data_IF_286324331887
#
_entry.id   IF_286324331887
#
_cell.length_a   1.000
_cell.length_b   1.000
_cell.length_c   1.000
_cell.angle_alpha   90.00
_cell.angle_beta   90.00
_cell.angle_gamma   90.00
#
_symmetry.space_group_name_H-M   'P 1'
#
loop_
_entity.id
_entity.type
_entity.pdbx_description
1 polymer ?
#
# COMPACT_ATOMS: atom_id res chain seq x y z
N UNK A 1 -26.42 -1.74 9.21
CA UNK A 1 -27.64 -0.67 9.54
C UNK A 1 -28.15 -1.84 11.18
N UNK A 2 -28.02 -1.02 12.36
CA UNK A 2 -28.62 -1.44 13.22
C UNK A 2 -30.46 -1.52 13.32
N UNK A 3 -30.88 -2.65 13.69
CA UNK A 3 -32.11 -2.70 12.86
C UNK A 3 -33.18 -1.84 13.84
N UNK A 4 -32.87 -1.20 14.76
CA UNK A 4 -33.29 -0.37 15.60
C UNK A 4 -33.43 1.49 15.29
N UNK A 5 -32.66 1.66 14.55
CA UNK A 5 -32.08 2.85 14.47
C UNK A 5 -33.79 3.17 13.69
N UNK A 6 -34.95 4.17 13.94
CA UNK A 6 -36.28 4.43 13.29
C UNK A 6 -35.24 5.58 11.84
N UNK A 7 -36.16 5.48 10.66
CA UNK A 7 -35.80 5.88 9.31
C UNK A 7 -35.57 6.93 9.47
N UNK A 8 -36.55 7.86 10.45
CA UNK A 8 -36.49 9.22 10.28
C UNK A 8 -34.95 9.68 10.85
N UNK A 9 -34.12 9.15 11.96
CA UNK A 9 -32.88 9.07 12.73
C UNK A 9 -31.88 8.81 11.46
N UNK A 10 -32.41 8.22 10.24
CA UNK A 10 -31.19 7.65 9.43
C UNK A 10 -31.55 8.82 8.46
N UNK A 11 -32.29 9.40 7.98
CA UNK A 11 -32.73 10.41 7.37
C UNK A 11 -31.89 12.01 7.76
N UNK A 12 -32.09 11.84 9.13
CA UNK A 12 -31.62 13.25 9.88
C UNK A 12 -29.97 12.47 9.61
N UNK A 13 -29.70 11.81 9.99
CA UNK A 13 -28.22 12.02 9.43
C UNK A 13 -27.33 11.75 8.28
N UNK A 14 -28.43 11.27 7.72
CA UNK A 14 -28.22 11.43 5.88
C UNK A 14 -27.79 13.11 5.26
N UNK A 15 -28.74 13.89 5.26
CA UNK A 15 -29.00 15.16 5.55
C UNK A 15 -27.52 15.89 6.19
N UNK A 16 -27.29 15.81 7.60
CA UNK A 16 -26.21 16.37 8.29
C UNK A 16 -24.81 16.34 7.48
N UNK A 17 -24.79 14.86 7.14
CA UNK A 17 -23.11 14.51 6.39
C UNK A 17 -23.63 14.98 5.15
N UNK A 18 -24.61 14.94 4.65
CA UNK A 18 -24.61 16.15 3.18
C UNK A 18 -24.10 17.30 2.99
N UNK A 19 -24.91 18.19 4.18
CA UNK A 19 -24.29 19.29 4.65
C UNK A 19 -22.80 19.41 4.76
N UNK A 20 -22.50 18.43 5.90
CA UNK A 20 -21.10 19.02 6.38
C UNK A 20 -19.96 18.16 5.42
N UNK A 21 -20.89 17.70 4.06
CA UNK A 21 -19.54 16.99 2.80
C UNK A 21 -19.60 17.98 2.11
N UNK A 22 -20.78 19.77 2.54
CA UNK A 22 -21.11 20.46 1.32
C UNK A 22 -21.28 19.77 -0.21
N UNK A 23 -22.59 18.75 0.03
CA UNK A 23 -23.09 17.87 -1.07
C UNK A 23 -22.98 18.72 -2.28
N UNK A 24 -23.94 19.51 -2.02
CA UNK A 24 -24.18 20.81 -2.78
C UNK A 24 -23.12 21.76 -3.56
N UNK A 25 -21.92 21.59 -3.18
CA UNK A 25 -20.80 22.13 -4.45
C UNK A 25 -19.97 21.42 -4.62
N UNK A 26 -20.48 19.94 -4.63
CA UNK A 26 -19.69 18.63 -5.67
C UNK A 26 -19.74 19.52 -7.26
N UNK A 27 -18.71 18.82 -7.78
CA UNK A 27 -19.22 19.04 -9.62
C UNK A 27 -19.21 17.66 -9.68
N UNK A 28 -19.89 17.60 -11.02
CA UNK A 28 -20.21 16.38 -11.60
C UNK A 28 -19.36 15.05 -11.45
N UNK A 29 -17.87 15.58 -12.26
CA UNK A 29 -17.17 14.54 -11.73
C UNK A 29 -16.98 14.03 -10.53
N UNK A 30 -17.13 14.84 -8.87
CA UNK A 30 -17.02 14.42 -7.97
C UNK A 30 -17.70 13.36 -7.45
N UNK A 31 -19.11 13.96 -7.79
CA UNK A 31 -20.14 13.13 -7.58
C UNK A 31 -20.09 11.87 -8.30
N UNK A 32 -19.83 11.45 -9.64
CA UNK A 32 -19.52 10.29 -10.40
C UNK A 32 -18.78 9.61 -9.56
N UNK A 33 -17.48 10.11 -9.12
CA UNK A 33 -16.24 9.72 -8.37
C UNK A 33 -16.70 9.10 -6.82
N UNK A 34 -17.94 10.16 -6.30
CA UNK A 34 -18.43 9.04 -5.07
C UNK A 34 -19.23 8.50 -5.33
N UNK A 35 -20.35 7.98 -6.27
CA UNK A 35 -20.82 7.02 -6.47
C UNK A 35 -19.87 5.76 -6.63
N UNK A 36 -18.75 6.02 -7.75
CA UNK A 36 -17.90 4.85 -8.49
C UNK A 36 -17.54 4.60 -6.57
N UNK A 37 -16.93 5.25 -6.17
CA UNK A 37 -16.23 5.07 -4.44
C UNK A 37 -16.90 4.16 -3.71
N UNK A 38 -18.58 4.68 -3.82
CA UNK A 38 -19.73 3.90 -2.64
C UNK A 38 -20.13 2.65 -3.19
N UNK A 39 -20.05 2.30 -4.80
CA UNK A 39 -20.38 1.08 -5.45
C UNK A 39 -19.15 0.00 -5.01
N UNK A 40 -17.76 0.38 -4.48
CA UNK A 40 -16.96 -0.99 -3.90
C UNK A 40 -17.51 -1.21 -2.43
N UNK A 41 -18.63 -1.93 -2.41
CA UNK A 41 -18.97 -2.51 -1.17
C UNK A 41 -18.59 -3.81 -0.47
N UNK A 42 -17.58 -4.56 -1.36
CA UNK A 42 -17.19 -5.16 -0.39
C UNK A 42 -15.54 -4.96 0.54
N UNK A 43 -15.98 -5.71 1.56
CA UNK A 43 -15.01 -5.63 2.91
C UNK A 43 -13.27 -5.22 1.91
N UNK A 44 -13.18 -6.10 1.34
CA UNK A 44 -12.01 -6.08 0.92
C UNK A 44 -11.31 -4.99 0.44
N UNK A 45 -12.47 -3.92 -0.21
CA UNK A 45 -12.44 -2.92 -0.33
C UNK A 45 -12.54 -1.79 0.30
N UNK A 46 -11.99 -2.22 1.76
CA UNK A 46 -12.38 -1.17 2.98
C UNK A 46 -11.48 0.42 2.74
N UNK A 47 -10.21 -0.20 3.14
CA UNK A 47 -9.00 0.40 2.80
C UNK A 47 -9.09 1.23 1.65
N UNK A 48 -9.13 0.70 0.24
CA UNK A 48 -9.22 1.31 -0.98
C UNK A 48 -10.31 2.58 -0.78
N UNK A 49 -11.13 2.07 -0.60
CA UNK A 49 -11.95 3.18 -0.11
C UNK A 49 -11.95 4.27 0.69
N UNK A 50 -11.67 3.67 1.91
CA UNK A 50 -10.60 4.85 2.65
C UNK A 50 -9.96 5.82 1.79
N UNK A 51 -8.58 5.77 1.18
CA UNK A 51 -7.98 6.38 0.55
C UNK A 51 -8.41 6.56 -0.96
N UNK A 52 -9.12 6.23 -1.59
CA UNK A 52 -10.04 7.18 -2.63
C UNK A 52 -10.95 8.06 -2.23
N UNK A 53 -11.50 8.25 -0.76
CA UNK A 53 -12.74 9.22 0.08
C UNK A 53 -11.37 10.72 0.50
N UNK A 54 -10.19 10.41 0.74
CA UNK A 54 -9.10 10.74 0.71
C UNK A 54 -8.55 11.52 -0.19
N UNK A 55 -8.74 11.12 -1.53
CA UNK A 55 -8.31 11.75 -2.38
C UNK A 55 -9.25 12.35 -3.08
N UNK A 56 -10.71 12.09 -2.89
CA UNK A 56 -11.82 13.18 -3.28
C UNK A 56 -11.76 14.62 -2.15
N UNK A 57 -11.52 14.47 -1.09
CA UNK A 57 -11.49 15.44 -0.31
C UNK A 57 -10.76 16.03 -0.27
N UNK A 58 -9.23 16.20 -1.14
CA UNK A 58 -8.29 17.28 -1.31
C UNK A 58 -7.65 17.83 -2.50
N UNK A 59 -8.78 17.25 -3.69
CA UNK A 59 -9.13 17.81 -5.07
C UNK A 59 -10.13 18.15 -5.36
N UNK A 60 -10.08 19.69 -5.50
CA UNK A 60 -11.87 20.25 -5.99
C UNK A 60 -11.94 19.97 -6.97
N UNK A 61 -11.03 20.05 -8.11
CA UNK A 61 -10.52 19.69 -9.66
C UNK A 61 -10.57 18.22 -9.88
N UNK A 62 -10.69 17.78 -8.95
CA UNK A 62 -10.66 15.86 -9.22
C UNK A 62 -11.55 15.45 -10.36
N UNK A 63 -11.15 14.63 -11.29
CA UNK A 63 -11.46 14.20 -12.29
C UNK A 63 -12.20 12.60 -11.89
N UNK A 64 -13.24 11.82 -12.29
CA UNK A 64 -13.27 10.68 -12.86
C UNK A 64 -12.01 9.31 -13.23
N UNK A 65 -11.71 10.47 -13.90
CA UNK A 65 -10.41 9.53 -14.07
C UNK A 65 -9.11 9.61 -13.46
N UNK A 66 -8.94 10.23 -12.57
CA UNK A 66 -7.80 10.60 -11.79
C UNK A 66 -8.55 9.55 -10.41
N UNK A 67 -9.55 9.38 -10.05
CA UNK A 67 -10.13 8.37 -8.82
C UNK A 67 -10.18 7.10 -9.63
N UNK A 68 -9.92 6.52 -10.82
CA UNK A 68 -9.89 5.59 -11.63
C UNK A 68 -7.94 5.37 -11.15
N UNK A 69 -7.37 6.07 -11.95
CA UNK A 69 -5.65 5.99 -11.75
C UNK A 69 -5.26 6.03 -10.50
N UNK A 70 -6.45 6.44 -9.44
CA UNK A 70 -5.35 6.18 -7.94
C UNK A 70 -6.19 4.76 -7.46
N UNK A 71 -7.25 4.43 -7.88
CA UNK A 71 -7.59 3.10 -7.90
C UNK A 71 -6.43 1.85 -8.02
N UNK A 72 -6.66 2.11 -9.40
CA UNK A 72 -5.45 1.23 -10.23
C UNK A 72 -4.16 1.31 -9.42
N UNK A 73 -3.14 2.34 -8.93
CA UNK A 73 -1.94 3.43 -8.50
C UNK A 73 -2.20 1.80 -6.97
N UNK A 74 -3.60 1.83 -6.65
CA UNK A 74 -3.95 1.12 -4.86
C UNK A 74 -3.69 -0.28 -5.20
N UNK A 75 -4.55 -0.53 -5.95
CA UNK A 75 -4.09 -2.58 -6.18
C UNK A 75 -3.11 -2.48 -6.87
N UNK A 76 -2.35 -2.07 -7.35
CA UNK A 76 -0.54 -2.10 -7.70
C UNK A 76 0.04 -2.25 -6.36
N UNK A 77 -0.35 -1.17 -4.98
CA UNK A 77 0.49 -1.28 -4.37
C UNK A 77 -0.07 -2.32 -3.44
N UNK A 78 -1.09 -2.77 -3.48
CA UNK A 78 -1.61 -4.05 -2.86
C UNK A 78 -0.67 -5.02 -3.51
N UNK A 79 -0.71 -5.33 -4.27
CA UNK A 79 0.14 -6.81 -4.90
C UNK A 79 1.94 -6.85 -5.00
N UNK A 80 2.00 -5.65 -5.11
CA UNK A 80 3.87 -5.71 -4.74
C UNK A 80 3.98 -5.70 -3.08
N UNK A 81 3.18 -5.34 -2.32
CA UNK A 81 3.39 -5.55 -0.87
C UNK A 81 2.78 -6.93 -0.48
N UNK A 82 2.18 -7.39 -1.18
CA UNK A 82 1.66 -9.15 -0.93
C UNK A 82 3.09 -9.87 -1.41
N UNK A 83 3.74 -9.73 -2.54
CA UNK A 83 4.69 -10.19 -3.41
C UNK A 83 6.07 -9.96 -2.08
N UNK A 84 6.40 -9.05 -1.87
CA UNK A 84 7.58 -8.36 -0.36
C UNK A 84 7.16 -9.39 0.24
N UNK A 85 5.83 -9.71 0.90
CA UNK A 85 5.30 -10.45 1.83
C UNK A 85 5.68 -12.28 1.89
N UNK A 86 5.77 -12.37 1.20
CA UNK A 86 5.53 -13.79 0.16
C UNK A 86 6.74 -14.30 0.06
N UNK A 87 7.51 -13.44 -0.42
CA UNK A 87 9.05 -13.60 -1.28
C UNK A 87 9.96 -13.51 0.63
N UNK A 88 9.20 -13.16 1.64
CA UNK A 88 10.04 -13.33 2.96
C UNK A 88 10.08 -14.85 3.23
N UNK A 89 9.18 -15.88 2.84
CA UNK A 89 8.62 -16.82 3.43
C UNK A 89 9.44 -18.13 2.63
N UNK A 90 9.98 -17.70 1.45
CA UNK A 90 10.92 -18.73 1.11
C UNK A 90 12.48 -18.24 1.01
N UNK A 91 13.25 -18.75 2.53
CA UNK A 91 14.17 -18.17 2.63
C UNK A 91 15.69 -18.51 1.38
N UNK A 92 15.26 -17.25 1.49
CA UNK A 92 16.92 -17.32 0.28
C UNK A 92 17.66 -17.77 0.09
N UNK A 93 18.02 -19.18 -0.23
CA UNK A 93 19.11 -20.09 -0.10
C UNK A 93 20.31 -18.95 -0.63
N UNK A 94 20.86 -18.53 0.15
CA UNK A 94 22.16 -17.80 0.13
C UNK A 94 23.38 -18.85 -0.22
N UNK A 95 23.30 -19.27 -1.31
CA UNK A 95 24.39 -19.84 -2.13
C UNK A 95 26.25 -19.35 -1.89
N UNK A 96 27.18 -19.55 -0.65
CA UNK A 96 27.85 -19.35 -0.21
C UNK A 96 28.71 -19.97 -1.59
N UNK A 97 29.45 -18.96 -2.22
CA UNK A 97 30.12 -19.30 -3.38
C UNK A 97 31.57 -19.50 -2.32
N UNK A 98 32.15 -20.59 -2.75
CA UNK A 98 33.34 -21.36 -1.86
C UNK A 98 34.46 -21.00 -3.24
N UNK A 99 35.37 -20.70 -2.54
CA UNK A 99 36.72 -20.18 -3.60
C UNK A 99 37.27 -21.25 -3.92
N UNK A 100 38.00 -21.74 -4.58
CA UNK A 100 38.71 -23.20 -4.46
C UNK A 100 39.91 -22.72 -4.00
N UNK A 101 40.39 -23.67 -3.02
CA UNK A 101 42.01 -23.24 -2.20
C UNK A 101 42.78 -23.04 -3.20
N UNK A 102 43.82 -22.16 -3.28
CA UNK A 102 44.50 -21.85 -3.78
C UNK A 102 45.81 -22.85 -3.97
N UNK A 103 45.87 -23.51 -4.78
CA UNK A 103 47.27 -24.23 -4.10
C UNK A 103 48.47 -23.85 -4.49
N UNK A 104 49.40 -23.02 -3.63
CA UNK A 104 50.62 -22.52 -3.85
C UNK A 104 51.54 -23.91 -2.27
N UNK A 105 51.87 -24.69 -3.21
CA UNK A 105 52.88 -25.47 -2.45
C UNK A 105 54.24 -24.91 -2.37
N UNK A 106 55.04 -24.78 -1.08
CA UNK A 106 56.34 -24.21 -0.99
C UNK A 106 57.02 -24.77 0.33
N UNK A 107 58.02 -25.17 0.38
CA UNK A 107 58.26 -25.87 1.66
C UNK A 107 58.75 -25.08 2.91
N UNK A 108 58.96 -25.75 3.71
CA UNK A 108 59.60 -25.43 4.73
C UNK A 108 61.31 -24.98 5.04
N UNK A 109 61.83 -24.43 5.84
CA UNK A 109 63.05 -24.87 6.60
C UNK A 109 63.67 -23.15 7.50
N UNK A 110 63.56 -23.45 8.74
CA UNK A 110 64.66 -23.34 9.49
C UNK A 110 65.10 -21.54 9.59
N UNK A 111 64.64 -21.37 10.73
CA UNK A 111 65.54 -20.26 12.00
C UNK A 111 66.17 -19.95 12.19
N UNK A 112 65.53 -18.45 13.37
CA UNK A 112 66.69 -17.51 14.21
C UNK A 112 66.85 -15.98 14.05
N UNK A 113 66.21 -15.66 15.03
CA UNK A 113 66.66 -14.16 15.91
C UNK A 113 67.20 -13.05 14.84
N UNK A 114 66.70 -12.24 15.36
CA UNK A 114 66.74 -11.12 16.40
C UNK A 114 66.35 -9.45 16.07
N UNK A 115 65.13 -9.06 17.16
CA UNK A 115 65.21 -7.68 17.42
C UNK A 115 65.77 -6.55 16.50
N UNK A 116 64.85 -5.27 16.64
CA UNK A 116 64.72 -4.13 17.52
C UNK A 116 63.89 -3.22 16.92
N UNK A 117 62.65 -2.93 17.86
CA UNK A 117 62.24 -1.56 18.03
C UNK A 117 62.43 -1.20 20.01
#
# INVERSE_FOLDING_TARGET
>A
MNEDDDFLTHVGIVNQECERFRLKSLTEDQLEALILICSLQSQKFSDIRTRLLSRLNQDPKLTLNDIANEYQRLINLQRDTTMVQSGGSDRAEVHVVQQPPNSHKTTAATSSKLCIC
#
